data_IF_085084817339
#
_entry.id   IF_085084817339
#
_cell.length_a   1.000
_cell.length_b   1.000
_cell.length_c   1.000
_cell.angle_alpha   90.00
_cell.angle_beta   90.00
_cell.angle_gamma   90.00
#
_symmetry.space_group_name_H-M   'P 1'
#
loop_
_entity.id
_entity.type
_entity.pdbx_description
1 polymer ?
#
# COMPACT_ATOMS: atom_id res chain seq x y z
N UNK A 1 39.61 35.45 8.83
CA UNK A 1 37.92 34.47 8.82
C UNK A 1 39.13 33.50 7.33
N UNK A 2 39.38 32.51 7.51
CA UNK A 2 39.77 31.30 6.16
C UNK A 2 38.50 31.09 5.13
N UNK A 3 38.94 31.65 3.58
CA UNK A 3 38.49 31.26 2.48
C UNK A 3 38.30 29.74 2.40
N UNK A 4 36.95 28.85 2.28
CA UNK A 4 37.23 27.63 2.15
C UNK A 4 37.68 27.11 0.54
N UNK A 5 38.90 26.17 0.31
CA UNK A 5 39.71 26.34 -0.58
C UNK A 5 38.57 25.65 -1.86
N UNK A 6 38.57 26.06 -3.25
CA UNK A 6 37.09 25.21 -4.17
C UNK A 6 37.82 24.37 -4.60
N UNK A 7 39.18 23.52 -4.44
CA UNK A 7 39.05 22.03 -4.77
C UNK A 7 38.64 21.00 -3.50
N UNK A 8 38.18 20.94 -2.59
CA UNK A 8 38.01 20.50 -1.64
C UNK A 8 36.38 19.57 -2.34
N UNK A 9 36.68 18.65 -3.00
CA UNK A 9 35.09 18.13 -3.73
C UNK A 9 34.13 17.83 -2.20
N UNK A 10 33.09 18.59 -2.22
CA UNK A 10 32.19 18.23 -0.68
C UNK A 10 32.06 16.79 -0.79
N UNK A 11 32.54 15.99 0.54
CA UNK A 11 32.26 14.90 0.47
C UNK A 11 30.60 14.23 0.51
N UNK A 12 30.67 13.24 0.31
CA UNK A 12 29.29 12.90 -0.67
C UNK A 12 28.59 12.71 1.34
N UNK A 13 27.68 13.51 1.73
CA UNK A 13 27.16 13.03 2.82
C UNK A 13 26.30 12.03 2.32
N UNK A 14 26.04 11.27 2.93
CA UNK A 14 25.18 9.99 3.11
C UNK A 14 23.49 10.47 3.47
N UNK A 15 22.73 9.89 2.24
CA UNK A 15 21.06 10.49 2.83
C UNK A 15 20.77 10.04 4.15
N UNK A 16 20.01 10.60 5.12
CA UNK A 16 19.31 10.13 6.10
C UNK A 16 18.09 9.81 5.89
N UNK A 17 17.32 8.85 6.68
CA UNK A 17 15.98 8.27 6.50
C UNK A 17 14.91 9.60 6.04
N UNK A 18 15.36 10.06 6.95
CA UNK A 18 14.09 11.52 6.92
C UNK A 18 14.41 11.96 5.97
N UNK A 19 15.52 12.87 5.15
CA UNK A 19 15.74 13.09 3.76
C UNK A 19 15.42 12.54 3.06
N UNK A 20 15.63 11.08 3.07
CA UNK A 20 14.88 10.39 1.80
C UNK A 20 12.99 9.98 1.84
N UNK A 21 12.92 10.33 2.85
CA UNK A 21 11.16 10.36 3.46
C UNK A 21 10.60 11.60 2.34
N UNK A 22 11.41 12.63 2.96
CA UNK A 22 10.88 14.17 2.35
C UNK A 22 11.23 14.06 0.78
N UNK A 23 12.40 13.82 0.56
CA UNK A 23 11.90 13.44 -1.46
C UNK A 23 11.22 12.69 -1.87
N UNK A 24 10.93 11.92 -1.29
CA UNK A 24 9.64 11.25 -1.78
C UNK A 24 7.97 11.32 -1.74
N UNK A 25 8.15 12.35 -0.63
CA UNK A 25 6.90 13.17 -0.53
C UNK A 25 6.45 14.19 -1.30
N UNK A 26 7.31 15.29 -1.52
CA UNK A 26 8.22 16.10 -2.13
C UNK A 26 8.12 16.05 -3.45
N UNK A 27 8.54 14.45 -3.93
CA UNK A 27 8.51 14.45 -5.64
C UNK A 27 6.95 13.54 -5.97
N UNK A 28 5.84 13.29 -4.80
CA UNK A 28 4.93 12.79 -4.94
C UNK A 28 3.82 14.21 -5.36
N UNK A 29 4.03 15.23 -4.82
CA UNK A 29 3.62 16.14 -4.77
C UNK A 29 3.81 16.77 -6.14
N UNK A 30 5.25 17.39 -6.58
CA UNK A 30 5.91 17.69 -7.68
C UNK A 30 5.87 16.78 -9.07
N UNK A 31 5.02 16.25 -8.95
CA UNK A 31 5.55 15.26 -10.13
C UNK A 31 6.01 15.54 -11.70
N UNK A 32 5.09 16.60 -12.34
CA UNK A 32 5.80 17.45 -13.50
C UNK A 32 6.69 18.16 -13.80
N UNK A 33 7.10 18.55 -12.47
CA UNK A 33 8.44 19.36 -12.23
C UNK A 33 9.81 18.73 -13.02
N UNK A 34 10.27 19.53 -13.67
CA UNK A 34 11.88 18.71 -14.21
C UNK A 34 12.78 18.41 -13.26
N UNK A 35 13.10 17.50 -13.15
CA UNK A 35 14.07 16.86 -11.87
C UNK A 35 15.28 18.36 -12.11
N UNK A 36 15.93 18.41 -12.93
CA UNK A 36 17.08 19.71 -12.78
C UNK A 36 16.32 21.06 -12.04
N UNK A 37 15.22 21.58 -11.93
CA UNK A 37 14.48 22.57 -11.31
C UNK A 37 13.98 22.15 -10.08
N UNK A 38 13.42 20.97 -9.54
CA UNK A 38 13.15 20.00 -8.44
C UNK A 38 14.10 20.10 -7.49
N UNK A 39 15.40 19.17 -7.96
CA UNK A 39 16.84 19.83 -7.36
C UNK A 39 17.15 21.46 -6.56
N UNK A 40 17.11 22.04 -7.61
CA UNK A 40 17.51 23.34 -7.17
C UNK A 40 16.83 24.19 -6.46
N UNK A 41 15.09 23.32 -6.19
CA UNK A 41 14.54 24.33 -5.42
C UNK A 41 14.62 23.31 -3.92
N UNK A 42 14.39 22.07 -3.81
CA UNK A 42 14.34 21.18 -2.49
C UNK A 42 15.84 20.99 -1.72
N UNK A 43 17.17 20.56 -2.92
CA UNK A 43 18.23 19.90 -2.40
C UNK A 43 19.57 20.80 -3.59
N UNK A 44 19.59 22.17 -3.44
CA UNK A 44 20.46 22.71 -3.65
C UNK A 44 22.11 21.99 -3.49
N UNK A 45 22.14 21.89 -2.46
CA UNK A 45 23.35 21.20 -2.13
C UNK A 45 23.79 19.74 -2.14
N UNK A 46 22.81 19.57 -3.28
CA UNK A 46 22.82 17.93 -3.70
C UNK A 46 22.42 17.84 -5.49
N UNK A 47 23.91 17.10 -6.23
CA UNK A 47 23.67 16.69 -7.54
C UNK A 47 22.81 16.36 -7.65
N UNK A 48 22.09 16.69 -9.22
CA UNK A 48 21.07 16.08 -9.98
C UNK A 48 21.08 14.26 -9.48
N UNK A 49 22.17 13.49 -10.15
CA UNK A 49 22.43 12.06 -10.31
C UNK A 49 22.38 11.44 -8.30
N UNK A 50 22.69 12.42 -7.25
CA UNK A 50 22.32 12.17 -6.44
C UNK A 50 20.74 11.91 -5.83
N UNK A 51 20.14 13.15 -6.27
CA UNK A 51 18.55 13.08 -5.70
C UNK A 51 18.07 11.83 -6.69
N UNK A 52 18.40 12.02 -7.50
CA UNK A 52 17.38 10.86 -8.35
C UNK A 52 18.09 9.35 -8.46
N UNK A 53 19.15 9.28 -7.79
CA UNK A 53 19.70 8.18 -7.25
C UNK A 53 19.41 7.60 -5.84
N UNK A 54 18.60 8.61 -5.07
CA UNK A 54 17.99 8.39 -3.55
C UNK A 54 16.75 8.36 -3.61
N UNK A 55 15.73 8.96 -4.28
CA UNK A 55 14.30 8.69 -5.39
C UNK A 55 14.28 7.24 -5.94
N UNK A 56 14.29 6.52 -4.70
CA UNK A 56 13.67 4.61 -5.37
C UNK A 56 12.19 5.16 -5.60
N UNK A 57 11.74 4.99 -6.30
CA UNK A 57 9.99 4.50 -6.79
C UNK A 57 9.37 3.38 -6.05
N UNK A 58 10.11 2.64 -5.65
CA UNK A 58 9.75 1.23 -4.77
C UNK A 58 9.32 1.37 -3.62
N UNK A 59 9.08 2.50 -3.21
CA UNK A 59 8.63 2.87 -1.35
C UNK A 59 7.18 2.58 -1.25
N UNK A 60 6.40 1.19 -1.59
CA UNK A 60 5.62 0.84 -0.92
C UNK A 60 6.05 -0.52 -0.45
N UNK A 61 7.69 -0.72 -0.04
CA UNK A 61 8.05 -1.88 1.23
C UNK A 61 8.96 -0.79 2.02
N UNK A 62 8.42 -0.57 3.28
CA UNK A 62 8.70 0.00 4.42
C UNK A 62 9.75 -1.39 4.81
N UNK A 63 10.85 -1.65 5.03
CA UNK A 63 11.81 -2.58 5.27
C UNK A 63 13.29 -2.24 5.43
N UNK A 64 13.87 -2.60 6.67
CA UNK A 64 15.43 -2.39 6.44
C UNK A 64 15.73 -3.41 5.92
N UNK A 65 16.51 -3.51 5.12
CA UNK A 65 17.20 -4.40 3.89
C UNK A 65 18.87 -3.91 4.07
N UNK A 66 19.69 -4.73 4.86
CA UNK A 66 21.32 -4.32 4.80
C UNK A 66 22.18 -4.23 3.48
N UNK A 67 22.82 -3.41 3.44
CA UNK A 67 23.32 -2.71 1.94
C UNK A 67 24.32 -4.46 1.68
N UNK A 68 23.82 -5.22 1.01
CA UNK A 68 24.81 -6.25 -0.02
C UNK A 68 26.10 -5.05 -0.71
N UNK A 69 27.08 -5.34 -0.27
CA UNK A 69 27.95 -4.73 -0.66
C UNK A 69 27.58 -4.89 -2.40
N UNK A 70 28.42 -3.26 -2.96
CA UNK A 70 29.03 -3.53 -4.59
C UNK A 70 30.22 -4.48 -4.35
N UNK A 71 30.48 -5.71 -5.01
CA UNK A 71 31.74 -6.24 -5.30
C UNK A 71 32.00 -5.44 -7.06
N UNK A 72 32.97 -4.93 -6.78
CA UNK A 72 33.99 -4.57 -7.89
C UNK A 72 34.29 -5.62 -9.05
N UNK A 73 34.31 -5.00 -10.25
CA UNK A 73 34.31 -6.35 -11.31
C UNK A 73 36.05 -6.60 -11.08
N UNK A 74 36.49 -7.28 -11.03
CA UNK A 74 38.12 -7.92 -11.22
C UNK A 74 38.08 -8.75 -12.12
N UNK A 75 38.89 -8.67 -13.60
CA UNK A 75 39.43 -9.23 -14.33
C UNK A 75 40.49 -9.98 -13.95
N UNK A 76 39.94 -11.96 -14.20
CA UNK A 76 41.29 -12.73 -14.69
C UNK A 76 40.93 -13.82 -14.66
N UNK A 77 41.34 -14.21 -16.12
CA UNK A 77 41.28 -15.17 -16.73
C UNK A 77 42.02 -16.84 -15.57
N UNK A 78 41.16 -17.65 -15.56
CA UNK A 78 41.60 -19.28 -15.08
C UNK A 78 40.27 -20.13 -15.22
N UNK A 79 40.94 -21.39 -16.24
CA UNK A 79 39.61 -22.75 -16.16
C UNK A 79 40.93 -23.71 -15.10
N UNK A 80 40.77 -24.05 -14.26
CA UNK A 80 40.87 -25.49 -14.64
C UNK A 80 39.72 -26.86 -15.03
N UNK A 81 38.87 -27.01 -15.86
CA UNK A 81 38.73 -28.61 -16.01
C UNK A 81 38.26 -29.52 -14.99
N UNK A 82 37.48 -30.56 -15.37
CA UNK A 82 36.39 -31.34 -15.47
C UNK A 82 36.61 -32.26 -14.06
N UNK A 83 35.58 -32.96 -13.31
CA UNK A 83 35.25 -34.39 -13.64
C UNK A 83 34.13 -34.99 -13.15
N UNK A 84 33.20 -35.56 -13.88
CA UNK A 84 32.10 -36.75 -13.94
C UNK A 84 31.05 -36.66 -13.06
N UNK A 85 30.40 -36.88 -14.17
CA UNK A 85 29.35 -37.73 -13.87
C UNK A 85 29.12 -39.38 -14.15
N UNK A 86 28.69 -39.92 -14.60
CA UNK A 86 26.97 -40.50 -13.64
C UNK A 86 27.20 -41.73 -12.93
N UNK A 87 25.69 -41.91 -12.17
CA UNK A 87 25.28 -43.26 -11.83
C UNK A 87 23.55 -43.21 -11.19
N UNK A 88 22.57 -44.61 -12.27
CA UNK A 88 21.86 -44.64 -12.47
C UNK A 88 21.13 -45.48 -11.18
N UNK A 89 19.96 -45.17 -10.83
CA UNK A 89 18.55 -46.21 -10.00
C UNK A 89 17.70 -45.76 -10.22
N UNK A 90 16.94 -46.39 -11.19
CA UNK A 90 16.08 -47.58 -10.93
C UNK A 90 14.75 -47.70 -10.73
N UNK A 91 13.86 -47.22 -10.76
CA UNK A 91 12.31 -47.13 -10.67
C UNK A 91 11.91 -48.62 -10.26
N UNK A 92 11.14 -49.10 -8.54
CA UNK A 92 10.43 -49.76 -8.52
C UNK A 92 9.00 -49.27 -7.55
N UNK A 93 7.63 -50.11 -7.93
CA UNK A 93 7.00 -49.86 -7.46
C UNK A 93 6.54 -50.41 -6.21
N UNK A 94 5.35 -49.70 -5.55
CA UNK A 94 4.37 -50.43 -4.33
C UNK A 94 4.23 -49.49 -3.07
N UNK A 95 3.05 -48.73 -3.33
CA UNK A 95 1.17 -49.54 -2.81
C UNK A 95 1.60 -49.86 -1.60
N UNK A 96 1.36 -49.36 -0.19
CA UNK A 96 0.29 -49.07 0.60
C UNK A 96 0.31 -47.79 1.52
N UNK A 97 -0.65 -46.97 1.86
CA UNK A 97 -1.58 -45.97 2.88
C UNK A 97 -0.27 -45.48 3.75
N UNK A 98 -0.34 -44.60 3.64
CA UNK A 98 0.31 -43.86 5.02
C UNK A 98 -0.37 -41.84 4.44
N UNK A 99 -0.51 -41.18 5.78
CA UNK A 99 -1.31 -40.08 5.98
C UNK A 99 -2.33 -39.32 5.26
N UNK A 100 -3.22 -39.06 5.21
CA UNK A 100 -4.50 -37.91 5.30
C UNK A 100 -3.98 -36.85 6.81
N UNK A 101 -2.83 -36.26 5.88
CA UNK A 101 -2.50 -34.96 6.45
C UNK A 101 -3.09 -34.07 5.39
N UNK A 102 -4.25 -33.63 6.14
CA UNK A 102 -5.30 -32.74 4.81
C UNK A 102 -4.37 -31.67 5.99
N UNK A 103 -3.97 -29.79 5.54
CA UNK A 103 -3.53 -29.15 6.47
C UNK A 103 -4.54 -28.15 6.37
N UNK A 104 -5.54 -28.66 7.82
CA UNK A 104 -6.47 -27.73 8.35
C UNK A 104 -6.84 -26.12 8.01
N UNK A 105 -7.47 -25.73 7.27
CA UNK A 105 -7.32 -24.64 6.86
C UNK A 105 -8.74 -23.79 8.51
N UNK A 106 -7.91 -24.03 9.57
CA UNK A 106 -9.27 -23.08 10.67
C UNK A 106 -8.33 -22.08 11.24
N UNK A 107 -7.80 -21.08 10.31
CA UNK A 107 -7.40 -20.05 11.22
C UNK A 107 -8.45 -18.48 10.29
N UNK A 108 -9.61 -18.88 10.17
CA UNK A 108 -10.37 -17.72 9.30
C UNK A 108 -11.88 -18.09 9.53
N UNK A 109 -12.50 -18.50 11.11
CA UNK A 109 -12.95 -18.22 11.29
C UNK A 109 -13.19 -17.22 12.92
N UNK A 110 -12.40 -16.67 13.41
CA UNK A 110 -13.05 -16.52 14.69
C UNK A 110 -12.83 -14.81 14.47
N UNK A 111 -13.07 -14.00 13.50
CA UNK A 111 -13.10 -12.63 13.25
C UNK A 111 -14.33 -12.23 12.78
N UNK A 112 -15.53 -12.75 13.05
CA UNK A 112 -16.69 -12.83 12.54
C UNK A 112 -18.07 -12.68 13.80
N UNK A 113 -17.15 -12.87 14.86
CA UNK A 113 -18.05 -13.17 16.08
C UNK A 113 -17.93 -11.66 16.64
N UNK A 114 -17.31 -10.74 16.52
CA UNK A 114 -16.87 -9.60 18.05
C UNK A 114 -17.94 -8.47 17.01
N UNK A 115 -18.54 -8.27 15.77
CA UNK A 115 -19.09 -7.10 15.32
C UNK A 115 -20.66 -7.61 15.77
N UNK A 116 -21.23 -8.56 16.04
CA UNK A 116 -22.34 -8.98 16.09
C UNK A 116 -22.73 -8.48 17.48
N UNK A 117 -21.66 -8.61 18.81
CA UNK A 117 -22.52 -8.64 20.24
C UNK A 117 -22.47 -6.89 20.15
N UNK A 118 -21.87 -5.72 19.71
CA UNK A 118 -22.04 -4.51 19.85
C UNK A 118 -23.39 -3.97 19.45
N UNK A 119 -24.24 -4.60 18.43
CA UNK A 119 -25.22 -3.58 18.01
C UNK A 119 -26.35 -4.23 19.01
N UNK A 120 -26.46 -5.09 19.88
CA UNK A 120 -27.55 -5.65 20.81
C UNK A 120 -27.49 -4.23 21.78
N UNK A 121 -26.23 -4.34 22.25
CA UNK A 121 -26.46 -3.19 23.40
C UNK A 121 -26.66 -1.36 23.22
N UNK A 122 -26.85 -1.41 21.98
CA UNK A 122 -27.50 -0.01 22.30
C UNK A 122 -28.77 0.20 22.11
N UNK A 123 -29.39 -0.85 22.17
CA UNK A 123 -31.20 -1.06 22.00
C UNK A 123 -31.61 -0.79 23.52
N UNK A 124 -31.11 -0.82 24.70
CA UNK A 124 -31.84 -1.48 25.67
C UNK A 124 -31.83 0.09 26.67
N UNK A 125 -31.07 0.93 26.19
CA UNK A 125 -31.17 2.14 27.61
C UNK A 125 -32.40 3.63 27.35
N UNK A 126 -33.37 3.16 26.14
CA UNK A 126 -34.04 4.45 25.93
C UNK A 126 -35.63 4.02 26.49
N UNK A 127 -35.76 3.04 27.52
CA UNK A 127 -37.28 3.21 28.47
C UNK A 127 -36.76 2.84 29.71
N UNK A 128 -36.76 3.93 30.25
CA UNK A 128 -36.46 3.39 31.67
C UNK A 128 -36.60 5.58 32.00
N UNK A 129 -37.18 6.17 32.12
CA UNK A 129 -37.48 7.32 32.66
C UNK A 129 -38.60 7.59 32.73
N UNK A 130 -39.57 6.94 33.44
CA UNK A 130 -41.66 7.11 34.01
C UNK A 130 -41.23 8.29 34.45
N UNK A 131 -42.26 9.24 34.01
CA UNK A 131 -43.21 10.49 34.90
C UNK A 131 -43.15 10.52 36.43
N UNK A 132 -42.29 10.99 37.12
CA UNK A 132 -42.55 11.59 38.71
C UNK A 132 -42.81 13.35 38.47
N UNK A 133 -44.29 13.65 38.43
CA UNK A 133 -44.36 14.63 39.22
C UNK A 133 -44.46 14.87 40.30
N UNK A 134 -43.89 16.22 40.52
CA UNK A 134 -43.45 16.40 42.01
C UNK A 134 -43.91 18.26 41.77
N UNK A 135 -45.18 18.86 42.05
CA UNK A 135 -45.26 20.13 42.08
C UNK A 135 -44.78 20.77 42.99
N UNK A 136 -43.89 21.58 42.59
CA UNK A 136 -43.27 23.11 43.88
C UNK A 136 -43.60 24.17 43.06
N UNK A 137 -44.60 24.77 43.62
CA UNK A 137 -44.40 26.45 43.59
C UNK A 137 -43.75 27.51 42.62
N UNK A 138 -44.56 28.27 42.11
CA UNK A 138 -44.15 29.64 41.08
C UNK A 138 -42.70 30.38 41.88
N UNK A 139 -41.74 29.97 40.95
CA UNK A 139 -40.89 31.27 40.88
C UNK A 139 -40.54 31.83 40.11
N UNK A 140 -41.84 33.25 40.10
CA UNK A 140 -41.24 34.44 38.95
C UNK A 140 -39.80 34.02 38.56
N UNK A 141 -39.27 33.63 36.90
CA UNK A 141 -38.49 33.94 36.49
C UNK A 141 -38.34 35.09 35.80
N UNK A 142 -37.38 36.10 36.26
CA UNK A 142 -36.78 37.58 35.95
C UNK A 142 -36.56 36.72 34.38
N UNK A 143 -37.02 37.49 33.28
CA UNK A 143 -36.59 37.39 31.64
C UNK A 143 -35.81 38.09 31.53
N UNK A 144 -34.39 37.05 31.77
CA UNK A 144 -33.25 37.51 31.96
C UNK A 144 -32.49 37.59 30.42
N UNK A 145 -33.29 38.70 29.61
CA UNK A 145 -32.51 38.85 28.28
C UNK A 145 -30.84 39.51 28.41
N UNK A 146 -30.48 38.47 29.07
CA UNK A 146 -28.75 38.58 29.01
C UNK A 146 -28.58 38.36 27.28
N UNK A 147 -28.65 39.28 26.64
CA UNK A 147 -27.94 38.78 25.36
C UNK A 147 -26.54 38.69 24.64
N UNK A 148 -25.58 38.68 25.87
CA UNK A 148 -24.41 38.74 25.40
C UNK A 148 -23.91 38.11 26.89
N UNK A 149 -23.49 36.88 26.90
CA UNK A 149 -22.71 36.01 28.03
C UNK A 149 -21.62 36.70 28.20
N UNK A 150 -20.91 36.74 29.02
CA UNK A 150 -19.68 37.33 29.47
C UNK A 150 -18.21 36.65 28.88
N UNK A 151 -17.51 37.89 28.30
CA UNK A 151 -16.52 37.70 27.41
C UNK A 151 -15.37 36.53 27.85
N UNK A 152 -15.32 35.84 28.72
CA UNK A 152 -14.93 34.07 29.32
C UNK A 152 -15.30 33.11 29.11
N UNK A 153 -17.12 33.01 28.48
CA UNK A 153 -17.95 32.20 28.66
C UNK A 153 -18.20 32.37 26.88
N UNK A 154 -18.10 33.40 26.43
CA UNK A 154 -18.05 33.37 24.40
C UNK A 154 -16.69 32.75 24.19
N UNK A 155 -15.71 32.96 25.05
CA UNK A 155 -14.75 32.05 24.39
C UNK A 155 -14.95 30.56 24.96
N UNK A 156 -15.58 30.26 25.53
CA UNK A 156 -15.68 28.50 25.86
C UNK A 156 -16.76 28.29 23.83
N UNK A 157 -17.57 28.83 24.20
CA UNK A 157 -18.83 28.76 23.28
C UNK A 157 -17.81 28.66 22.00
N UNK A 158 -16.84 29.41 21.42
CA UNK A 158 -15.98 29.35 19.94
C UNK A 158 -15.29 28.01 19.94
N UNK A 159 -14.64 27.87 21.06
CA UNK A 159 -13.73 26.76 21.38
C UNK A 159 -14.47 25.37 20.96
N UNK A 160 -16.22 25.08 21.52
CA UNK A 160 -16.90 24.32 21.27
C UNK A 160 -17.30 24.06 20.32
N UNK A 161 -17.66 24.78 19.43
CA UNK A 161 -17.73 25.11 18.05
C UNK A 161 -17.04 24.84 17.18
N UNK A 162 -15.65 25.11 17.34
CA UNK A 162 -14.76 24.51 17.03
C UNK A 162 -14.36 22.81 16.77
N UNK A 163 -14.61 22.57 17.86
CA UNK A 163 -14.42 21.34 18.52
C UNK A 163 -15.31 20.54 17.55
N UNK A 164 -16.33 20.47 18.03
CA UNK A 164 -17.57 20.24 16.89
C UNK A 164 -17.49 20.39 15.72
N UNK A 165 -16.79 21.19 15.13
CA UNK A 165 -16.96 21.35 13.68
C UNK A 165 -16.00 20.76 12.94
N UNK A 166 -14.62 20.23 14.09
CA UNK A 166 -13.36 19.71 13.97
C UNK A 166 -13.84 17.92 13.97
N UNK A 167 -14.71 17.37 14.55
CA UNK A 167 -15.59 16.60 14.47
C UNK A 167 -16.22 15.77 13.74
N UNK A 168 -16.95 17.04 13.19
CA UNK A 168 -18.07 16.49 11.88
C UNK A 168 -17.03 16.54 10.93
N UNK A 169 -15.35 17.41 10.76
CA UNK A 169 -14.44 17.08 9.59
C UNK A 169 -14.01 15.40 9.62
N UNK A 170 -13.78 15.20 10.63
CA UNK A 170 -13.02 13.82 11.38
C UNK A 170 -14.33 12.82 10.63
N UNK A 171 -15.01 13.03 10.76
CA UNK A 171 -16.55 11.85 10.20
C UNK A 171 -16.37 12.02 8.98
N UNK A 172 -16.52 13.01 8.51
CA UNK A 172 -16.98 13.22 6.93
C UNK A 172 -15.27 12.74 6.20
N UNK A 173 -14.10 12.91 6.84
CA UNK A 173 -13.16 12.26 6.07
C UNK A 173 -12.98 11.02 6.53
N UNK A 174 -13.01 10.54 7.17
CA UNK A 174 -13.26 8.93 7.52
C UNK A 174 -14.16 8.02 6.83
N UNK A 175 -15.32 8.55 6.07
CA UNK A 175 -16.22 8.34 5.33
C UNK A 175 -16.37 8.10 4.11
N UNK A 176 -15.08 9.42 3.83
CA UNK A 176 -14.61 9.55 2.57
C UNK A 176 -12.86 8.63 2.29
N UNK A 177 -12.54 8.52 3.15
CA UNK A 177 -11.55 7.49 3.11
C UNK A 177 -11.92 5.95 3.22
N UNK A 178 -13.35 5.88 3.75
CA UNK A 178 -14.10 4.29 3.53
C UNK A 178 -14.56 3.80 2.14
N UNK A 179 -14.67 4.99 1.55
CA UNK A 179 -15.36 4.87 -0.05
C UNK A 179 -14.23 4.29 -0.46
N UNK A 180 -13.58 5.49 -0.74
CA UNK A 180 -11.33 5.26 -1.40
C UNK A 180 -10.86 3.83 -1.15
N UNK A 181 -11.43 3.39 0.16
CA UNK A 181 -10.76 2.02 -0.06
C UNK A 181 -11.07 0.53 -0.65
N UNK A 182 -13.06 0.81 -0.19
CA UNK A 182 -13.81 0.08 -0.84
C UNK A 182 -13.83 0.30 -2.42
N UNK A 183 -13.63 1.23 -2.78
CA UNK A 183 -13.26 1.39 -4.92
C UNK A 183 -11.92 0.66 -4.90
N UNK A 184 -10.62 1.18 -4.08
CA UNK A 184 -9.07 0.47 -4.26
C UNK A 184 -9.65 -1.35 -4.34
N UNK A 185 -10.28 -1.64 -3.70
CA UNK A 185 -10.80 -3.18 -3.33
C UNK A 185 -11.71 -3.91 -4.71
N UNK A 186 -12.71 -3.03 -5.43
CA UNK A 186 -13.40 -3.32 -6.29
C UNK A 186 -12.02 -3.25 -7.35
N UNK A 187 -11.10 -2.12 -7.64
CA UNK A 187 -10.47 -1.80 -8.94
C UNK A 187 -9.69 -3.07 -8.52
N UNK A 188 -8.92 -3.42 -7.39
CA UNK A 188 -8.14 -4.86 -7.60
C UNK A 188 -8.71 -6.20 -7.82
N UNK A 189 -10.21 -6.34 -7.78
CA UNK A 189 -10.89 -7.51 -7.97
C UNK A 189 -10.73 -7.43 -9.41
N UNK A 190 -11.40 -5.79 -10.06
CA UNK A 190 -11.41 -5.94 -11.67
C UNK A 190 -10.21 -6.42 -11.98
N UNK A 191 -9.08 -5.59 -11.53
CA UNK A 191 -8.11 -5.65 -12.56
C UNK A 191 -7.52 -7.40 -12.51
N UNK A 192 -7.83 -8.12 -11.22
CA UNK A 192 -7.35 -10.00 -11.15
C UNK A 192 -8.06 -10.61 -12.04
N UNK A 193 -9.33 -9.99 -12.58
CA UNK A 193 -10.48 -10.51 -13.16
C UNK A 193 -9.83 -10.35 -14.50
N UNK A 194 -9.41 -9.44 -14.51
CA UNK A 194 -9.07 -9.11 -16.17
C UNK A 194 -7.72 -9.35 -16.34
N UNK A 195 -6.87 -9.97 -15.64
CA UNK A 195 -5.81 -10.12 -15.62
C UNK A 195 -6.06 -12.00 -16.19
N UNK A 196 -6.66 -12.29 -15.67
CA UNK A 196 -7.22 -13.58 -15.96
C UNK A 196 -8.24 -14.13 -16.96
N UNK A 197 -8.75 -13.16 -17.26
CA UNK A 197 -9.48 -13.57 -18.98
C UNK A 197 -8.30 -13.33 -20.10
N UNK A 198 -7.34 -12.17 -19.72
CA UNK A 198 -6.66 -11.80 -20.52
C UNK A 198 -5.60 -13.47 -20.80
N UNK A 199 -4.95 -13.85 -19.72
CA UNK A 199 -4.53 -15.14 -20.15
C UNK A 199 -4.93 -16.28 -20.57
N UNK A 200 -5.97 -16.22 -19.82
CA UNK A 200 -7.10 -17.36 -20.75
C UNK A 200 -6.96 -17.45 -22.42
N UNK A 201 -8.00 -15.91 -22.64
CA UNK A 201 -8.07 -15.31 -24.12
C UNK A 201 -6.21 -15.77 -25.09
N UNK A 202 -5.46 -15.54 -24.64
CA UNK A 202 -3.88 -15.58 -24.76
C UNK A 202 -3.53 -16.96 -24.87
N UNK A 203 -4.12 -18.10 -24.32
CA UNK A 203 -4.03 -19.34 -23.87
C UNK A 203 -4.62 -19.83 -25.05
N UNK A 204 -5.96 -19.48 -25.69
CA UNK A 204 -6.71 -20.17 -26.52
C UNK A 204 -5.87 -19.30 -27.97
N UNK A 205 -5.70 -18.25 -28.38
CA UNK A 205 -4.90 -17.86 -29.19
C UNK A 205 -3.78 -18.53 -29.79
N UNK A 206 -2.52 -19.21 -28.11
CA UNK A 206 -1.88 -19.82 -28.59
C UNK A 206 -2.09 -21.27 -28.96
N UNK A 207 -3.28 -21.55 -28.89
CA UNK A 207 -3.47 -23.01 -29.27
C UNK A 207 -3.86 -22.73 -30.59
N UNK A 208 -4.67 -22.28 -31.18
CA UNK A 208 -5.07 -21.58 -32.13
C UNK A 208 -4.07 -21.72 -33.49
N UNK A 209 -3.00 -20.88 -32.86
CA UNK A 209 -1.84 -20.53 -33.82
C UNK A 209 -0.82 -21.69 -34.08
N UNK A 210 -0.82 -22.64 -32.66
CA UNK A 210 0.30 -23.93 -33.18
C UNK A 210 -1.19 -24.96 -34.48
N UNK A 211 -2.32 -25.13 -34.25
CA UNK A 211 -2.87 -25.88 -34.50
C UNK A 211 -2.82 -25.40 -36.49
N UNK A 212 -2.82 -23.94 -36.77
CA UNK A 212 -2.87 -23.11 -38.05
C UNK A 212 -0.87 -23.63 -38.56
N UNK A 213 0.09 -23.42 -37.55
CA UNK A 213 1.39 -23.97 -38.22
C UNK A 213 1.59 -25.73 -38.31
N UNK A 214 0.81 -26.87 -37.65
CA UNK A 214 0.08 -27.66 -37.83
C UNK A 214 -0.44 -28.03 -39.43
N UNK A 215 -1.43 -27.42 -39.76
CA UNK A 215 -2.39 -27.86 -41.24
C UNK A 215 -1.45 -26.63 -42.19
N UNK A 216 -0.45 -25.76 -42.05
CA UNK A 216 0.46 -25.78 -43.13
C UNK A 216 1.52 -26.66 -43.02
N UNK A 217 2.32 -27.11 -41.72
CA UNK A 217 2.92 -28.17 -42.26
C UNK A 217 2.70 -29.31 -43.20
N UNK A 218 1.68 -29.56 -42.68
CA UNK A 218 0.84 -30.65 -43.22
C UNK A 218 0.54 -30.73 -44.84
N UNK A 219 -0.21 -29.14 -45.66
CA UNK A 219 -0.03 -29.14 -46.58
C UNK A 219 1.40 -29.01 -47.47
N UNK A 220 2.52 -28.26 -46.63
CA UNK A 220 3.38 -28.19 -47.11
C UNK A 220 4.16 -29.97 -47.60
N UNK A 221 4.17 -30.72 -46.54
CA UNK A 221 4.24 -32.14 -47.13
C UNK A 221 3.45 -32.75 -47.90
N UNK A 222 2.08 -32.51 -47.91
CA UNK A 222 1.71 -32.63 -49.29
C UNK A 222 1.68 -32.30 -51.12
N UNK A 223 2.19 -31.02 -50.66
CA UNK A 223 2.81 -30.46 -52.01
C UNK A 223 3.93 -30.84 -52.39
N UNK A 224 4.95 -31.58 -51.36
CA UNK A 224 6.66 -32.10 -51.82
C UNK A 224 6.04 -33.51 -52.41
N UNK A 225 5.14 -33.84 -52.15
CA UNK A 225 5.17 -35.26 -52.24
C UNK A 225 4.72 -35.50 -53.58
N UNK A 226 3.77 -34.88 -54.25
CA UNK A 226 3.46 -34.30 -55.90
C UNK A 226 4.04 -34.14 -56.95
#
# INVERSE_FOLDING_TARGET
MQSPDPRKKPQARLWTDAEKLRLVELRTVEKDVPWAAFQKKYFPDRSLAAVQGAYSPAAGNQGPTPSKGRKRSVTSSGTPESFAEPKKTKTICGFDDDSEDEPSNQLFVEENTFVKAQAAEICDTRKASETVTVDVAKVDKPSCNITELPEGIQFFEKIINEYKSLQQALVQMESKLKESEDELKSLKMSTMTDKCQFEVAKADLQDEMDLLKAELLQIKSEKDEM
#
